data_IF_945899562666
#
_entry.id   IF_945899562666
#
_cell.length_a   1.000
_cell.length_b   1.000
_cell.length_c   1.000
_cell.angle_alpha   90.00
_cell.angle_beta   90.00
_cell.angle_gamma   90.00
#
_symmetry.space_group_name_H-M   'P 1'
#
loop_
_entity.id
_entity.type
_entity.pdbx_description
1 polymer ?
#
# COMPACT_ATOMS: atom_id res chain seq x y z
N UNK A 1 8.94 -18.84 7.26
CA UNK A 1 8.64 -17.66 6.32
C UNK A 1 10.09 -17.97 5.36
N UNK A 2 9.34 -17.67 3.92
CA UNK A 2 9.80 -17.79 2.46
C UNK A 2 10.50 -16.19 2.22
N UNK A 3 11.66 -15.90 2.20
CA UNK A 3 11.99 -14.86 1.67
C UNK A 3 12.27 -14.91 0.25
N UNK A 4 11.38 -14.79 -0.56
CA UNK A 4 11.65 -14.56 -2.18
C UNK A 4 11.72 -13.03 -2.31
N UNK A 5 13.22 -12.89 -2.69
CA UNK A 5 13.68 -11.54 -3.44
C UNK A 5 12.98 -11.66 -5.08
N UNK A 6 11.79 -10.51 -4.68
CA UNK A 6 11.24 -10.65 -6.17
C UNK A 6 12.37 -9.56 -6.65
N UNK A 7 13.08 -10.13 -7.74
CA UNK A 7 13.69 -9.28 -8.85
C UNK A 7 12.81 -8.56 -9.76
N UNK A 8 13.29 -6.99 -9.58
CA UNK A 8 11.99 -5.88 -10.14
C UNK A 8 11.15 -6.46 -11.29
N UNK A 9 11.32 -6.82 -12.19
CA UNK A 9 10.36 -8.35 -13.17
C UNK A 9 9.70 -9.00 -12.52
N UNK A 10 10.10 -9.65 -11.48
CA UNK A 10 8.80 -10.58 -10.86
C UNK A 10 8.36 -10.34 -10.19
N UNK A 11 8.34 -8.82 -9.46
CA UNK A 11 7.10 -8.25 -8.58
C UNK A 11 6.41 -7.61 -9.84
N UNK A 12 6.90 -6.53 -10.58
CA UNK A 12 5.91 -5.96 -11.53
C UNK A 12 4.83 -6.78 -12.51
N UNK A 13 5.29 -8.16 -12.62
CA UNK A 13 4.11 -9.33 -13.16
C UNK A 13 3.85 -9.90 -12.52
N UNK A 14 3.96 -10.26 -11.12
CA UNK A 14 3.21 -10.37 -9.88
C UNK A 14 2.07 -9.60 -9.45
N UNK A 15 2.44 -8.15 -9.66
CA UNK A 15 1.68 -7.04 -9.17
C UNK A 15 -0.18 -6.85 -10.82
N UNK A 16 0.71 -7.32 -11.94
CA UNK A 16 -0.17 -6.99 -13.01
C UNK A 16 -0.75 -8.83 -12.75
N UNK A 17 -0.83 -9.82 -12.64
CA UNK A 17 -1.39 -11.28 -12.39
C UNK A 17 -2.75 -11.08 -11.33
N UNK A 18 -2.04 -10.58 -10.42
CA UNK A 18 -2.60 -10.05 -8.94
C UNK A 18 -4.11 -8.96 -9.44
N UNK A 19 -3.69 -7.87 -10.09
CA UNK A 19 -4.54 -7.36 -10.57
C UNK A 19 -5.85 -7.74 -11.49
N UNK A 20 -4.99 -8.36 -12.41
CA UNK A 20 -6.08 -9.17 -13.24
C UNK A 20 -6.85 -10.57 -12.56
N UNK A 21 -6.02 -10.66 -12.03
CA UNK A 21 -7.37 -12.08 -10.84
C UNK A 21 -8.18 -11.37 -10.14
N UNK A 22 -7.81 -9.82 -9.69
CA UNK A 22 -8.72 -9.36 -8.82
C UNK A 22 -10.11 -8.98 -9.95
N UNK A 23 -9.73 -8.44 -10.86
CA UNK A 23 -11.07 -8.00 -11.57
C UNK A 23 -11.49 -8.99 -12.11
N UNK A 24 -11.26 -10.50 -12.55
CA UNK A 24 -12.16 -11.57 -12.83
C UNK A 24 -12.75 -11.92 -12.12
N UNK A 25 -12.03 -12.32 -10.77
CA UNK A 25 -13.31 -12.46 -9.25
C UNK A 25 -13.98 -11.97 -9.05
N UNK A 26 -13.93 -10.25 -9.57
CA UNK A 26 -14.99 -8.82 -9.38
C UNK A 26 -16.02 -8.89 -10.15
N UNK A 27 -15.63 -9.60 -11.52
CA UNK A 27 -16.97 -9.75 -12.47
C UNK A 27 -17.85 -11.13 -11.92
N UNK A 28 -16.85 -12.20 -11.59
CA UNK A 28 -17.78 -13.52 -11.16
C UNK A 28 -18.64 -13.51 -10.42
N UNK A 29 -17.88 -13.02 -8.95
CA UNK A 29 -18.54 -13.33 -7.45
C UNK A 29 -19.02 -12.23 -6.78
N UNK A 30 -18.39 -10.80 -7.87
CA UNK A 30 -18.99 -9.53 -7.55
C UNK A 30 -17.73 -8.76 -6.25
N UNK A 31 -17.46 -7.63 -6.47
CA UNK A 31 -16.80 -6.71 -5.69
C UNK A 31 -16.30 -6.91 -3.86
N UNK A 32 -17.78 -7.61 -3.52
CA UNK A 32 -17.01 -7.28 -1.77
C UNK A 32 -17.38 -9.21 -1.48
N UNK A 33 -16.89 -9.79 -2.30
CA UNK A 33 -17.01 -11.89 -2.08
C UNK A 33 -15.43 -11.61 -1.63
N UNK A 34 -15.36 -12.60 -0.92
CA UNK A 34 -14.14 -13.73 -0.22
C UNK A 34 -13.32 -13.67 -0.38
N UNK A 35 -13.24 -13.96 -2.21
CA UNK A 35 -12.66 -13.77 -2.97
C UNK A 35 -11.91 -13.09 -3.53
N UNK A 36 -12.46 -11.44 -3.55
CA UNK A 36 -11.72 -10.53 -4.01
C UNK A 36 -10.75 -10.02 -2.36
N UNK A 37 -11.20 -9.70 -1.38
CA UNK A 37 -10.88 -9.92 -0.51
C UNK A 37 -9.30 -10.69 -0.30
N UNK A 38 -9.76 -11.61 -0.41
CA UNK A 38 -8.27 -12.75 -0.32
C UNK A 38 -7.26 -12.21 -1.83
N UNK A 39 -7.42 -11.85 -2.74
CA UNK A 39 -6.95 -11.41 -3.59
C UNK A 39 -5.94 -9.74 -3.42
N UNK A 40 -7.11 -9.05 -2.76
CA UNK A 40 -6.55 -7.60 -2.69
C UNK A 40 -5.64 -7.59 -0.85
N UNK A 41 -5.46 -8.57 -0.33
CA UNK A 41 -5.04 -9.08 0.63
C UNK A 41 -2.96 -9.10 -0.13
N UNK A 42 -3.42 -10.51 -0.72
CA UNK A 42 -1.60 -11.02 -1.40
C UNK A 42 -1.20 -10.01 -2.07
N UNK A 43 -2.15 -8.59 -2.98
CA UNK A 43 -1.67 -7.70 -3.49
C UNK A 43 -0.87 -6.67 -2.45
N UNK A 44 -1.83 -6.48 -1.32
CA UNK A 44 -1.01 -5.89 0.18
C UNK A 44 0.08 -6.13 0.47
N UNK A 45 0.35 -7.86 0.56
CA UNK A 45 1.21 -8.48 1.05
C UNK A 45 2.23 -8.31 0.17
N UNK A 46 2.12 -8.13 -1.19
CA UNK A 46 3.39 -8.09 -2.19
C UNK A 46 3.92 -6.71 -2.30
N UNK A 47 3.18 -5.48 -2.00
CA UNK A 47 3.52 -4.37 -2.25
C UNK A 47 4.02 -4.01 -1.09
N UNK A 48 3.46 -4.02 -0.28
CA UNK A 48 4.05 -3.45 1.18
C UNK A 48 5.65 -4.18 1.61
N UNK A 49 6.17 -5.66 0.88
CA UNK A 49 7.03 -6.33 1.21
C UNK A 49 7.87 -5.53 -0.48
N UNK A 50 7.75 -4.96 -1.10
CA UNK A 50 8.35 -3.59 -1.69
C UNK A 50 8.78 -2.61 -1.14
N UNK A 51 8.14 -2.31 -0.24
CA UNK A 51 8.34 -0.71 0.29
C UNK A 51 9.09 -1.00 1.35
N UNK A 52 9.40 -2.26 2.31
CA UNK A 52 10.28 -2.60 2.96
C UNK A 52 11.69 -3.00 2.84
N UNK A 53 11.46 -3.54 1.68
CA UNK A 53 12.98 -4.17 1.03
C UNK A 53 13.37 -3.54 -0.29
N UNK A 54 12.52 -2.01 -0.64
CA UNK A 54 13.30 -1.40 -1.51
C UNK A 54 14.16 -0.12 -0.76
N UNK A 55 14.87 0.20 -1.71
CA UNK A 55 15.58 1.66 -1.16
C UNK A 55 14.48 2.83 -1.29
N UNK A 56 14.78 3.99 -0.66
CA UNK A 56 13.68 5.14 -0.96
C UNK A 56 13.76 6.15 -2.16
N UNK A 57 13.32 5.62 -2.62
CA UNK A 57 13.62 6.22 -4.68
C UNK A 57 12.30 7.81 -4.66
N UNK A 58 12.49 8.61 -5.86
CA UNK A 58 11.43 9.07 -5.90
C UNK A 58 10.02 8.69 -6.00
N UNK A 59 9.98 7.33 -6.59
CA UNK A 59 8.82 6.68 -6.33
C UNK A 59 8.18 6.22 -5.08
N UNK A 60 8.94 6.00 -3.88
CA UNK A 60 8.86 5.76 -2.45
C UNK A 60 7.61 6.05 -1.93
N UNK A 61 7.26 7.24 -1.99
CA UNK A 61 5.96 7.53 -1.52
C UNK A 61 4.68 7.17 -2.52
N UNK A 62 4.77 7.56 -3.95
CA UNK A 62 3.68 6.71 -4.70
C UNK A 62 3.05 5.06 -4.65
N UNK A 63 4.21 4.48 -4.34
CA UNK A 63 3.77 3.20 -3.58
C UNK A 63 3.50 2.96 -2.31
N UNK A 64 4.15 4.37 -1.22
CA UNK A 64 3.01 3.99 -0.14
C UNK A 64 1.89 4.08 -0.13
N UNK A 65 1.39 5.19 -0.53
CA UNK A 65 0.12 5.52 -1.24
C UNK A 65 -0.90 4.60 -1.44
N UNK A 66 -0.18 3.74 -3.56
CA UNK A 66 -0.93 2.91 -3.68
C UNK A 66 -1.09 1.91 -2.35
N UNK A 67 -0.36 1.47 -2.16
CA UNK A 67 -0.50 0.19 -0.68
C UNK A 67 -1.39 0.59 0.03
N UNK A 68 -1.00 1.47 0.87
CA UNK A 68 -1.96 2.01 1.48
C UNK A 68 -3.96 2.04 1.40
N UNK A 69 -3.85 2.82 -0.30
CA UNK A 69 -5.04 2.44 -0.58
C UNK A 69 -5.67 0.98 -0.78
N UNK A 70 -4.81 0.52 -1.04
CA UNK A 70 -5.20 -1.24 -1.04
C UNK A 70 -5.54 -2.06 -0.02
N UNK A 71 -4.67 -1.91 0.99
CA UNK A 71 -4.76 -2.18 2.14
C UNK A 71 -5.76 -1.84 3.06
N UNK A 72 -5.94 -0.91 2.70
CA UNK A 72 -7.39 -0.35 3.48
C UNK A 72 -8.87 -1.22 3.03
N UNK A 73 -8.84 -0.91 1.71
CA UNK A 73 -9.67 -2.10 0.52
C UNK A 73 -9.78 -3.97 1.60
N UNK A 74 -8.54 -3.83 1.59
CA UNK A 74 -8.05 -4.86 1.63
C UNK A 74 -8.87 -5.54 3.31
N UNK A 75 -8.21 -4.80 4.53
CA UNK A 75 -9.23 -4.95 5.64
C UNK A 75 -10.67 -4.50 5.57
N UNK A 76 -11.22 -3.18 4.75
CA UNK A 76 -12.64 -3.40 4.87
C UNK A 76 -13.42 -4.78 4.51
N UNK A 77 -12.76 -5.21 3.04
CA UNK A 77 -13.64 -6.48 2.91
C UNK A 77 -13.57 -7.92 3.68
N UNK A 78 -12.03 -7.62 4.12
CA UNK A 78 -11.89 -8.64 4.94
C UNK A 78 -12.69 -8.64 6.59
N UNK A 79 -12.84 -7.74 7.30
CA UNK A 79 -13.83 -7.57 8.02
C UNK A 79 -15.49 -8.00 7.84
N UNK A 80 -15.70 -7.47 6.88
CA UNK A 80 -17.04 -7.80 6.03
C UNK A 80 -17.44 -9.12 6.21
N UNK A 81 -16.08 -9.87 5.59
CA UNK A 81 -16.51 -11.53 5.08
C UNK A 81 -16.09 -12.53 6.34
N UNK A 82 -14.88 -12.06 7.34
CA UNK A 82 -14.89 -12.64 8.16
C UNK A 82 -15.01 -12.45 9.75
N UNK A 83 -15.42 -10.93 9.81
CA UNK A 83 -15.63 -10.43 11.17
C UNK A 83 -14.53 -9.84 11.40
N UNK A 84 -14.44 -8.77 12.53
CA UNK A 84 -13.37 -7.59 13.45
C UNK A 84 -12.61 -8.67 14.34
N UNK A 85 -13.31 -9.80 14.52
CA UNK A 85 -12.48 -10.47 15.61
C UNK A 85 -11.33 -11.24 14.86
N UNK A 86 -11.18 -11.78 13.59
CA UNK A 86 -10.29 -12.20 12.91
C UNK A 86 -8.85 -11.85 12.90
N UNK A 87 -7.96 -12.67 13.17
CA UNK A 87 -6.85 -12.37 13.32
C UNK A 87 -6.11 -11.71 12.41
N UNK A 88 -6.38 -12.29 11.19
CA UNK A 88 -5.63 -11.65 9.90
C UNK A 88 -6.23 -9.86 9.92
N UNK A 89 -7.79 -9.61 9.76
CA UNK A 89 -8.18 -8.36 10.00
C UNK A 89 -7.10 -7.40 11.24
N UNK A 90 -6.86 -7.68 12.30
CA UNK A 90 -6.02 -7.20 13.43
C UNK A 90 -4.55 -6.79 12.94
N UNK A 91 -4.07 -8.15 12.33
CA UNK A 91 -2.54 -7.62 11.11
C UNK A 91 -3.05 -6.56 10.25
N UNK A 92 -4.26 -6.92 9.14
CA UNK A 92 -3.97 -6.01 8.02
C UNK A 92 -4.14 -4.66 8.37
N UNK A 93 -5.05 -4.62 10.03
CA UNK A 93 -5.12 -3.02 10.61
C UNK A 93 -3.66 -2.33 10.94
N UNK A 94 -2.53 -3.38 11.70
CA UNK A 94 -1.21 -2.74 12.31
C UNK A 94 -0.63 -2.11 10.66
N UNK A 95 -0.87 -3.01 9.82
CA UNK A 95 0.39 -2.88 8.77
C UNK A 95 -0.71 -1.79 7.71
N UNK A 96 -1.74 -1.35 7.63
CA UNK A 96 -2.45 0.05 7.05
C UNK A 96 -1.64 1.14 8.32
N UNK A 97 -1.94 1.17 9.80
CA UNK A 97 -1.31 2.03 10.48
C UNK A 97 0.23 2.16 9.91
N UNK A 98 0.88 1.04 10.12
CA UNK A 98 2.26 1.39 9.64
C UNK A 98 2.93 2.36 8.14
N UNK A 99 1.38 1.95 7.31
CA UNK A 99 1.62 2.65 6.02
C UNK A 99 0.99 4.24 5.72
N UNK A 100 0.52 4.23 6.94
CA UNK A 100 -0.13 5.76 7.32
C UNK A 100 0.62 6.54 7.84
N UNK A 101 1.68 6.00 8.65
CA UNK A 101 2.29 6.94 9.00
C UNK A 101 3.65 7.18 8.13
N UNK A 102 3.95 6.37 7.26
CA UNK A 102 4.84 6.28 5.99
C UNK A 102 4.55 7.53 5.53
N UNK A 103 3.17 7.45 4.84
CA UNK A 103 2.68 8.42 4.15
C UNK A 103 2.77 9.95 5.20
N UNK A 104 2.41 10.46 6.05
CA UNK A 104 2.63 11.49 7.09
C UNK A 104 3.90 11.78 7.46
N UNK A 105 4.97 11.00 7.45
CA UNK A 105 6.17 11.73 7.39
C UNK A 105 6.61 11.75 6.59
N UNK A 106 6.03 11.49 5.26
CA UNK A 106 6.48 12.20 3.51
C UNK A 106 5.95 13.49 3.49
N UNK A 107 5.16 13.56 4.63
CA UNK A 107 4.29 15.17 4.18
C UNK A 107 5.14 16.04 4.71
N UNK A 108 5.72 16.37 5.64
CA UNK A 108 6.51 16.99 6.65
C UNK A 108 7.94 17.23 5.65
N UNK A 109 8.37 16.33 5.07
CA UNK A 109 9.94 16.65 4.24
C UNK A 109 9.52 18.22 2.87
N UNK A 110 8.21 17.83 1.97
CA UNK A 110 7.67 18.67 1.39
C UNK A 110 7.50 20.12 1.96
N UNK A 111 6.90 20.43 2.89
CA UNK A 111 6.75 21.20 3.90
C UNK A 111 8.04 22.07 4.06
N UNK A 112 8.81 21.39 4.32
CA UNK A 112 10.17 22.24 4.91
C UNK A 112 11.07 22.37 3.61
N UNK A 113 11.12 22.04 2.51
CA UNK A 113 11.55 22.42 0.99
C UNK A 113 10.92 23.53 0.99
N UNK A 114 9.39 24.00 0.73
CA UNK A 114 8.42 25.02 0.32
C UNK A 114 9.15 25.87 1.54
N UNK A 115 9.15 26.40 2.35
CA UNK A 115 9.52 26.79 3.89
C UNK A 115 10.48 27.57 3.66
N UNK A 116 11.70 26.73 3.39
CA UNK A 116 13.36 27.43 2.79
C UNK A 116 12.99 27.95 1.50
N UNK A 117 12.29 27.56 0.45
CA UNK A 117 12.63 28.37 -0.24
C UNK A 117 11.37 29.93 -0.86
N UNK A 118 10.51 29.64 0.69
CA UNK A 118 9.69 30.75 0.57
C UNK A 118 10.52 32.23 1.64
N UNK A 119 11.34 31.54 2.43
CA UNK A 119 12.19 32.59 2.79
C UNK A 119 13.74 32.93 2.34
N UNK A 120 14.18 32.69 1.12
CA UNK A 120 14.62 32.83 0.40
C UNK A 120 14.91 33.98 -0.34
N UNK A 121 13.62 34.12 -0.98
CA UNK A 121 13.00 35.00 -2.10
C UNK A 121 12.38 36.23 -1.22
N UNK A 122 12.16 36.17 -0.10
CA UNK A 122 11.72 37.48 0.57
C UNK A 122 12.91 38.00 1.75
N UNK A 123 13.91 38.39 1.41
CA UNK A 123 14.74 38.84 1.96
C UNK A 123 15.54 40.10 0.71
N UNK A 124 15.19 40.44 0.10
CA UNK A 124 15.56 41.39 -0.81
C UNK A 124 15.38 42.54 0.20
N UNK A 125 16.76 42.80 1.35
CA UNK A 125 16.86 44.49 1.75
C UNK A 125 18.57 44.89 1.23
#
# INVERSE_FOLDING_TARGET
MVNVLFSTGDFSKSVELIKQNIQSLEYQFGSFSAEVAHELRKLSDVMLERIVTSPHNSEYRDWCLETHKIIKKAVQLTELNYGSWEPLVKRLKYNEEYLASLVNDNRSSDVVDSVHHNLHYNLKI
#
